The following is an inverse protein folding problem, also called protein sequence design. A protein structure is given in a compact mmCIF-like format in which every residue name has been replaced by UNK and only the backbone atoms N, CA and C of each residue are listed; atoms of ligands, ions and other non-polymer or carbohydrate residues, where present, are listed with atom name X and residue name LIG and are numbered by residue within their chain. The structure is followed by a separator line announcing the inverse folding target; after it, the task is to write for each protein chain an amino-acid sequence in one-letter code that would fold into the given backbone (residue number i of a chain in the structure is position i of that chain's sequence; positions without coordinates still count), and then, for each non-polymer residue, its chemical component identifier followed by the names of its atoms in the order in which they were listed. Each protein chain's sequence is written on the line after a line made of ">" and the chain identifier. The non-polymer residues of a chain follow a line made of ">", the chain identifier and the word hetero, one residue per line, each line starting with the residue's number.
data_IF_322253284241
#
_entry.id   IF_322253284241
#
_cell.length_a   1.000
_cell.length_b   1.000
_cell.length_c   1.000
_cell.angle_alpha   90.00
_cell.angle_beta   90.00
_cell.angle_gamma   90.00
#
_symmetry.space_group_name_H-M   'P 1'
#
loop_
_entity.id
_entity.type
_entity.pdbx_description
1 polymer ?
#
# COMPACT_ATOMS: atom_id res chain seq x y z
N UNK A 1 2.23 -1.16 -2.11
CA UNK A 1 1.71 -0.97 -0.62
C UNK A 1 1.50 -1.76 0.00
N UNK A 2 1.96 -1.71 1.33
CA UNK A 2 1.80 -2.49 2.69
C UNK A 2 0.44 -1.76 2.98
N UNK A 3 -0.93 -2.34 3.53
CA UNK A 3 -1.77 -2.35 5.02
C UNK A 3 -1.14 -1.65 6.16
N UNK A 4 -1.86 -1.00 6.74
CA UNK A 4 -1.31 -0.63 8.13
C UNK A 4 -1.10 -1.82 9.36
N UNK A 5 -1.59 -2.99 8.78
CA UNK A 5 -1.14 -4.22 9.07
C UNK A 5 0.21 -4.61 8.47
N UNK A 6 1.27 -4.23 7.74
CA UNK A 6 2.22 -5.05 6.67
C UNK A 6 1.53 -6.03 5.81
N UNK A 7 0.30 -6.08 5.68
CA UNK A 7 -0.36 -6.73 4.81
C UNK A 7 -0.18 -6.15 3.43
N UNK A 8 -0.14 -7.10 1.91
CA UNK A 8 0.24 -6.62 0.54
C UNK A 8 -1.30 -5.82 0.33
N UNK A 9 -1.01 -4.74 -0.52
CA UNK A 9 -2.22 -4.29 -1.37
C UNK A 9 -1.97 -4.40 -2.41
N UNK A 10 -2.36 -3.02 -3.19
CA UNK A 10 -1.98 -3.03 -4.48
C UNK A 10 -0.11 -2.23 -4.30
N UNK A 11 0.18 -2.41 -5.41
CA UNK A 11 2.16 -2.11 -5.92
C UNK A 11 1.95 -2.12 -6.90
N UNK A 12 3.04 -0.75 -7.04
CA UNK A 12 4.19 -0.60 -8.03
C UNK A 12 5.69 -0.32 -7.96
N UNK A 13 6.08 -0.83 -8.79
CA UNK A 13 7.59 -1.49 -8.98
C UNK A 13 8.05 -0.64 -10.29
N UNK A 14 9.49 -0.03 -10.23
CA UNK A 14 9.87 0.48 -11.43
C UNK A 14 11.24 1.42 -10.97
N UNK A 15 11.64 1.45 -12.16
CA UNK A 15 13.28 2.24 -11.30
C UNK A 15 13.39 3.90 -11.14
N UNK A 16 14.13 4.31 -10.71
CA UNK A 16 14.82 5.36 -10.74
C UNK A 16 15.63 6.08 -12.02
N UNK A 17 14.71 7.34 -12.67
CA UNK A 17 15.71 7.49 -13.75
C UNK A 17 16.51 8.91 -13.33
N UNK A 18 17.44 9.06 -13.74
CA UNK A 18 18.34 10.11 -13.51
C UNK A 18 18.88 10.72 -14.71
N UNK A 19 18.32 11.85 -15.06
CA UNK A 19 18.39 12.55 -16.41
C UNK A 19 18.59 13.94 -16.29
N UNK A 20 19.39 15.02 -17.05
CA UNK A 20 19.40 16.27 -17.22
C UNK A 20 18.96 16.77 -15.47
N UNK A 21 19.66 16.51 -14.58
CA UNK A 21 19.52 16.86 -13.23
C UNK A 21 18.01 16.90 -12.07
N UNK A 22 17.83 16.02 -13.05
CA UNK A 22 15.89 15.56 -12.68
C UNK A 22 16.13 13.98 -12.14
N UNK A 23 15.51 13.53 -11.02
CA UNK A 23 15.64 12.74 -10.36
C UNK A 23 14.16 12.16 -10.00
N UNK A 24 13.92 11.09 -10.77
CA UNK A 24 12.11 10.93 -10.44
C UNK A 24 12.16 9.51 -10.77
N UNK A 25 11.06 8.71 -9.86
CA UNK A 25 10.58 7.40 -10.02
C UNK A 25 9.06 7.62 -10.42
N UNK A 26 8.87 7.11 -11.49
CA UNK A 26 7.78 6.86 -12.05
C UNK A 26 6.91 4.98 -12.61
N UNK A 27 5.85 5.37 -12.04
CA UNK A 27 5.27 3.52 -12.66
C UNK A 27 3.87 4.18 -13.02
N UNK A 28 3.01 2.95 -13.36
CA UNK A 28 1.67 2.74 -13.94
C UNK A 28 1.43 1.48 -12.99
N UNK A 29 0.35 1.54 -12.38
CA UNK A 29 -0.36 0.53 -11.69
C UNK A 29 -1.87 0.50 -11.41
N UNK A 30 -2.33 -0.28 -11.43
CA UNK A 30 -3.78 -0.95 -11.30
C UNK A 30 -4.14 -0.91 -10.10
N UNK A 31 -4.96 -0.46 -9.81
CA UNK A 31 -6.03 -0.39 -8.45
C UNK A 31 -6.99 -0.55 -8.15
N UNK A 32 -7.64 -1.02 -6.96
CA UNK A 32 -9.30 -1.30 -6.67
C UNK A 32 -9.50 0.37 -6.51
N UNK A 33 -10.42 0.37 -6.38
CA UNK A 33 -11.63 1.70 -6.43
C UNK A 33 -11.66 2.41 -4.97
N UNK A 34 -11.02 3.87 -5.22
CA UNK A 34 -10.77 4.44 -3.68
C UNK A 34 -12.19 4.05 -2.83
N UNK A 35 -12.13 4.20 -1.61
CA UNK A 35 -13.23 3.93 -0.60
C UNK A 35 -14.44 4.60 -0.71
N UNK A 36 -14.21 6.30 -0.89
CA UNK A 36 -14.99 6.86 -1.42
C UNK A 36 -16.32 6.89 -2.36
N UNK A 37 -15.49 5.47 -3.17
CA UNK A 37 -16.10 5.72 -4.64
C UNK A 37 -17.29 4.70 -4.57
N UNK A 38 -16.88 3.82 -3.48
CA UNK A 38 -17.95 2.45 -3.68
C UNK A 38 -19.68 2.93 -3.30
N UNK A 39 -19.42 4.20 -2.72
CA UNK A 39 -21.11 4.71 -2.23
C UNK A 39 -21.61 5.64 -3.46
N UNK A 40 -20.71 6.57 -3.66
CA UNK A 40 -21.14 7.72 -4.66
C UNK A 40 -21.19 7.46 -6.38
N UNK A 41 -20.11 6.38 -6.95
CA UNK A 41 -20.26 6.16 -8.54
C UNK A 41 -20.25 4.45 -8.60
N UNK A 42 -20.85 3.87 -9.58
CA UNK A 42 -21.01 2.94 -10.13
C UNK A 42 -21.06 2.43 -11.43
N UNK A 43 -20.27 3.63 -12.40
CA UNK A 43 -19.66 3.55 -13.56
C UNK A 43 -18.52 3.11 -13.73
N UNK A 44 -17.50 2.70 -13.01
CA UNK A 44 -15.66 2.13 -13.54
C UNK A 44 -15.79 1.73 -12.61
N UNK A 45 -14.75 0.17 -12.72
CA UNK A 45 -14.29 -0.60 -12.07
C UNK A 45 -12.94 -0.33 -11.17
N UNK A 46 -12.18 -0.11 -12.05
CA UNK A 46 -10.91 0.27 -11.87
C UNK A 46 -10.03 1.57 -11.84
N UNK A 47 -9.40 1.80 -11.03
CA UNK A 47 -8.38 3.03 -11.32
C UNK A 47 -7.06 2.56 -11.89
N UNK A 48 -6.54 3.30 -13.28
CA UNK A 48 -5.09 2.81 -13.41
C UNK A 48 -4.73 3.79 -13.28
N UNK A 49 -3.72 3.97 -11.80
CA UNK A 49 -2.71 5.06 -11.64
C UNK A 49 -1.75 5.10 -12.04
N UNK A 50 -1.60 6.39 -12.98
CA UNK A 50 0.21 6.82 -12.64
C UNK A 50 0.42 7.62 -12.18
N UNK A 51 1.87 7.16 -11.31
CA UNK A 51 2.64 7.98 -10.53
C UNK A 51 3.91 8.31 -11.30
N UNK A 52 4.33 9.84 -10.70
CA UNK A 52 5.53 10.14 -10.73
C UNK A 52 5.96 11.05 -9.69
N UNK A 53 7.23 10.50 -8.62
CA UNK A 53 7.54 11.13 -7.79
C UNK A 53 9.10 11.59 -7.77
N UNK A 54 9.05 13.16 -7.81
CA UNK A 54 10.00 13.63 -8.07
C UNK A 54 10.43 14.14 -7.46
N UNK A 55 11.69 14.60 -7.11
CA UNK A 55 12.78 15.35 -6.01
C UNK A 55 13.23 16.64 -6.67
N UNK A 56 12.86 17.47 -5.89
CA UNK A 56 13.16 18.72 -6.45
C UNK A 56 14.43 19.47 -5.25
N UNK A 57 14.28 20.70 -5.42
CA UNK A 57 14.87 21.61 -4.72
C UNK A 57 14.53 22.30 -3.26
N UNK A 58 12.89 22.31 -3.79
CA UNK A 58 12.08 22.30 -2.58
C UNK A 58 11.41 21.37 -2.16
N UNK A 59 11.94 20.43 -1.96
CA UNK A 59 11.11 19.16 -1.39
C UNK A 59 11.09 17.82 -2.65
N UNK A 60 9.80 17.27 -2.58
CA UNK A 60 9.25 16.29 -3.41
C UNK A 60 8.00 16.39 -3.93
N UNK A 61 7.43 16.17 -5.14
CA UNK A 61 6.16 15.96 -5.84
C UNK A 61 5.63 14.63 -6.31
N UNK A 62 4.58 14.67 -5.83
CA UNK A 62 3.83 13.80 -6.58
C UNK A 62 3.25 13.98 -7.73
N UNK A 63 3.27 13.86 -9.16
CA UNK A 63 2.37 14.20 -10.01
C UNK A 63 1.61 12.36 -9.85
N UNK A 64 0.45 12.85 -10.64
CA UNK A 64 -0.47 11.75 -10.82
C UNK A 64 -1.23 11.64 -11.89
N UNK A 65 -1.36 11.04 -12.67
CA UNK A 65 -2.35 10.74 -14.32
C UNK A 65 -3.28 9.68 -14.11
N UNK A 66 -3.86 9.61 -13.12
CA UNK A 66 -5.03 8.61 -13.07
C UNK A 66 -6.02 8.38 -14.29
N UNK A 67 -6.48 7.49 -14.11
CA UNK A 67 -8.00 6.85 -15.62
C UNK A 67 -8.59 6.04 -15.01
N UNK A 68 -9.88 6.11 -14.63
CA UNK A 68 -10.85 5.29 -14.44
C UNK A 68 -11.36 4.61 -15.74
N UNK A 69 -11.36 3.28 -15.75
CA UNK A 69 -11.46 1.88 -16.69
C UNK A 69 -12.65 1.63 -16.43
N UNK A 70 -13.51 1.22 -17.27
CA UNK A 70 -14.40 -0.47 -17.09
C UNK A 70 -13.55 -1.52 -17.68
N UNK A 71 -13.42 -1.96 -16.75
CA UNK A 71 -12.50 -3.11 -17.44
C UNK A 71 -13.39 -4.49 -17.59
N UNK A 72 -13.77 -5.16 -18.82
CA UNK A 72 -13.82 -6.40 -18.84
C UNK A 72 -13.15 -7.28 -19.33
N UNK A 73 -13.26 -9.07 -18.98
CA UNK A 73 -13.03 -10.00 -19.86
C UNK A 73 -12.89 -10.13 -21.09
N UNK A 74 -11.64 -10.38 -21.45
CA UNK A 74 -11.36 -10.52 -22.91
C UNK A 74 -11.67 -8.87 -24.07
N UNK A 75 -11.95 -7.67 -23.62
CA UNK A 75 -12.42 -6.46 -24.27
C UNK A 75 -11.40 -5.73 -23.75
N UNK A 76 -11.20 -4.76 -24.38
CA UNK A 76 -10.40 -3.48 -24.39
C UNK A 76 -10.98 -2.73 -23.21
N UNK A 77 -10.05 -2.44 -22.30
CA UNK A 77 -10.79 -0.97 -21.54
C UNK A 77 -11.29 -0.02 -22.23
N UNK A 78 -12.65 0.50 -21.69
CA UNK A 78 -13.49 1.92 -21.91
C UNK A 78 -12.56 2.66 -20.72
N UNK A 79 -12.01 4.04 -21.22
CA UNK A 79 -11.58 4.98 -20.61
C UNK A 79 -13.07 6.30 -20.25
N UNK A 80 -13.22 5.85 -19.31
CA UNK A 80 -14.85 6.80 -18.31
C UNK A 80 -13.95 8.16 -18.37
N UNK A 81 -12.85 8.25 -17.79
CA UNK A 81 -12.15 9.79 -17.28
C UNK A 81 -10.67 9.79 -16.85
N UNK A 82 -10.14 11.07 -17.10
CA UNK A 82 -9.01 11.18 -16.15
C UNK A 82 -8.79 12.15 -15.33
N UNK A 83 -8.24 11.76 -14.48
CA UNK A 83 -7.79 12.52 -12.95
C UNK A 83 -6.68 12.85 -12.80
N UNK A 84 -5.87 14.48 -12.82
CA UNK A 84 -4.71 14.75 -12.92
C UNK A 84 -4.64 15.23 -11.21
N UNK A 85 -3.59 14.43 -10.11
CA UNK A 85 -3.48 14.39 -8.73
C UNK A 85 -2.27 15.31 -8.93
N UNK A 86 -2.36 16.15 -7.99
CA UNK A 86 -0.74 17.10 -7.47
C UNK A 86 -0.54 17.09 -6.44
N UNK A 87 0.22 16.63 -5.75
CA UNK A 87 0.81 16.50 -4.28
C UNK A 87 2.66 17.19 -4.31
N UNK A 88 2.40 18.15 -3.35
CA UNK A 88 3.79 18.71 -2.96
C UNK A 88 3.94 18.15 -1.21
N UNK A 89 5.27 17.59 -1.29
CA UNK A 89 6.01 17.07 0.38
C UNK A 89 7.11 17.98 0.30
N UNK A 90 6.66 18.91 1.76
CA UNK A 90 8.65 19.45 2.05
C UNK A 90 8.83 19.37 3.19
N UNK A 91 9.83 18.92 3.56
CA UNK A 91 10.69 18.19 4.76
C UNK A 91 10.12 19.18 6.55
N UNK A 92 9.71 18.65 7.04
CA UNK A 92 9.37 19.21 8.03
C UNK A 92 9.80 18.98 9.23
N UNK A 93 10.23 20.12 10.11
CA UNK A 93 11.09 19.30 12.05
C UNK A 93 10.32 18.26 12.41
N UNK A 94 11.75 17.40 12.81
CA UNK A 94 11.50 16.30 13.36
C UNK A 94 10.33 15.98 14.18
N UNK A 95 10.71 17.38 15.02
CA UNK A 95 10.08 17.07 16.54
C UNK A 95 8.29 17.47 16.38
N UNK A 96 7.94 17.21 14.98
CA UNK A 96 6.58 16.96 14.60
C UNK A 96 6.14 15.82 14.64
N UNK A 97 7.08 15.01 14.76
CA UNK A 97 7.16 13.66 14.50
C UNK A 97 7.30 12.64 15.44
N UNK A 98 7.62 13.30 16.63
CA UNK A 98 8.62 12.85 17.84
C UNK A 98 7.07 12.10 18.59
N UNK A 99 5.75 11.93 18.51
CA UNK A 99 5.16 10.55 18.98
C UNK A 99 5.51 9.26 18.21
N UNK A 100 5.25 9.53 16.89
CA UNK A 100 5.39 8.63 15.93
C UNK A 100 7.06 7.91 16.16
N UNK A 101 8.28 8.71 16.13
CA UNK A 101 9.00 8.34 16.63
C UNK A 101 9.31 7.65 17.97
N UNK A 102 8.51 8.15 19.36
CA UNK A 102 8.42 7.47 20.47
C UNK A 102 7.62 6.06 20.22
N UNK A 103 6.68 6.12 19.94
CA UNK A 103 6.02 4.98 19.78
C UNK A 103 6.46 3.89 18.61
N UNK A 104 7.10 4.17 17.64
CA UNK A 104 8.12 3.30 17.01
C UNK A 104 9.27 2.68 17.68
N UNK A 105 9.77 3.33 18.43
CA UNK A 105 11.06 2.56 19.54
C UNK A 105 10.14 1.92 20.48
N UNK A 106 8.92 1.46 20.96
CA UNK A 106 8.12 0.79 21.70
C UNK A 106 7.89 -0.34 20.81
N UNK A 107 7.57 0.09 19.51
CA UNK A 107 6.66 -1.58 19.02
C UNK A 107 7.64 -1.96 17.92
N UNK A 108 8.69 -1.45 17.58
CA UNK A 108 9.18 -1.76 16.34
C UNK A 108 9.92 -3.44 16.51
N UNK A 109 9.85 -3.98 17.55
CA UNK A 109 10.24 -5.40 17.63
C UNK A 109 9.47 -6.26 17.28
N UNK A 110 8.39 -5.53 17.92
CA UNK A 110 6.57 -6.72 17.30
C UNK A 110 6.90 -6.64 16.16
N UNK A 111 6.58 -5.51 15.42
CA UNK A 111 6.87 -5.15 14.05
C UNK A 111 7.88 -6.32 12.91
N UNK A 112 8.88 -6.13 13.93
CA UNK A 112 9.90 -6.96 12.92
C UNK A 112 9.55 -8.56 13.01
N UNK A 113 9.19 -8.82 13.91
CA UNK A 113 8.39 -10.52 13.93
C UNK A 113 7.58 -10.71 12.64
N UNK A 114 6.44 -9.25 12.50
CA UNK A 114 5.51 -8.92 11.44
C UNK A 114 6.07 -9.41 10.18
N UNK A 115 7.14 -8.45 9.93
CA UNK A 115 7.87 -8.59 8.29
C UNK A 115 8.42 -9.80 8.82
N UNK A 116 9.27 -10.16 9.28
CA UNK A 116 9.87 -12.07 9.26
C UNK A 116 8.96 -12.57 8.84
N UNK A 117 7.66 -12.80 9.04
CA UNK A 117 6.72 -13.84 8.85
C UNK A 117 6.28 -13.55 7.68
N UNK A 118 5.61 -12.48 7.21
CA UNK A 118 5.65 -11.95 5.92
C UNK A 118 6.71 -12.31 4.88
N UNK A 119 8.05 -12.22 5.69
CA UNK A 119 8.96 -12.52 4.21
C UNK A 119 8.88 -13.76 4.16
N UNK A 120 8.70 -14.44 4.91
CA UNK A 120 8.38 -16.26 4.74
C UNK A 120 6.90 -16.64 3.74
N UNK A 121 5.99 -15.98 4.10
CA UNK A 121 5.06 -16.12 3.23
C UNK A 121 5.48 -15.53 1.47
N UNK A 122 5.82 -14.63 1.10
CA UNK A 122 6.24 -14.12 0.16
C UNK A 122 7.14 -15.30 -0.58
N UNK A 123 7.99 -15.70 0.00
CA UNK A 123 9.49 -16.32 -0.15
C UNK A 123 8.35 -17.90 -0.59
N UNK A 124 7.21 -18.37 -0.49
CA UNK A 124 6.55 -19.28 -0.86
C UNK A 124 6.51 -19.64 -2.48
N UNK A 125 7.10 -17.86 -3.02
CA UNK A 125 6.84 -18.03 -4.54
C UNK A 125 5.44 -18.52 -4.91
N UNK A 126 4.09 -18.16 -4.15
CA UNK A 126 2.88 -18.68 -4.80
C UNK A 126 2.13 -17.52 -4.38
N UNK A 127 1.01 -17.52 -5.54
CA UNK A 127 -0.15 -16.12 -6.05
C UNK A 127 -0.72 -16.89 -4.24
N UNK A 128 -0.64 -15.12 -3.48
CA UNK A 128 -1.11 -14.40 -2.44
C UNK A 128 -2.30 -14.00 -2.56
N UNK A 129 -3.25 -14.93 -1.44
CA UNK A 129 -5.22 -14.88 -1.58
C UNK A 129 -5.01 -14.29 0.03
N UNK A 130 -5.82 -13.67 0.56
CA UNK A 130 -6.24 -13.80 2.56
C UNK A 130 -7.59 -14.04 2.53
N UNK A 131 -7.92 -14.27 3.61
CA UNK A 131 -9.58 -14.34 4.10
C UNK A 131 -9.37 -12.85 4.54
N UNK A 132 -10.89 -12.26 4.44
CA UNK A 132 -11.45 -10.77 4.71
C UNK A 132 -11.64 -11.12 6.51
N UNK A 133 -11.65 -12.06 7.34
CA UNK A 133 -11.80 -12.53 8.17
C UNK A 133 -10.96 -13.38 9.20
N UNK A 134 -10.69 -13.50 10.24
CA UNK A 134 -10.49 -15.04 11.51
C UNK A 134 -11.68 -14.76 12.28
N UNK A 135 -11.79 -15.35 12.56
CA UNK A 135 -13.21 -15.43 13.85
C UNK A 135 -13.47 -13.98 14.10
N UNK A 136 -14.29 -13.09 12.84
CA UNK A 136 -15.15 -12.08 12.62
C UNK A 136 -14.02 -10.91 13.02
N UNK A 137 -12.87 -11.09 12.94
CA UNK A 137 -11.69 -9.83 12.98
C UNK A 137 -10.91 -9.32 12.07
N UNK A 138 -10.71 -8.71 11.61
CA UNK A 138 -9.29 -8.21 10.36
C UNK A 138 -8.16 -8.44 11.01
N UNK A 139 -7.07 -8.91 10.01
CA UNK A 139 -5.56 -8.95 10.56
C UNK A 139 -5.20 -7.66 11.37
N UNK A 140 -5.38 -6.67 10.62
CA UNK A 140 -5.18 -5.01 11.64
C UNK A 140 -5.68 -5.77 12.74
N UNK A 141 -6.59 -6.04 13.43
CA UNK A 141 -7.12 -6.30 15.10
C UNK A 141 -6.54 -6.87 15.43
N UNK A 142 -6.18 -7.96 15.06
CA UNK A 142 -4.98 -8.76 15.65
C UNK A 142 -3.35 -8.24 15.94
N UNK A 143 -2.96 -7.80 14.55
CA UNK A 143 -1.41 -7.02 15.15
C UNK A 143 -1.45 -6.17 15.65
N UNK A 144 -2.44 -5.09 15.79
CA UNK A 144 -2.32 -4.33 17.13
C UNK A 144 -3.03 -4.13 18.71
N UNK A 145 -3.29 -5.63 18.61
CA UNK A 145 -3.76 -5.85 20.06
C UNK A 145 -2.30 -6.24 20.62
N UNK A 146 -2.48 -6.06 21.73
CA UNK A 146 -1.83 -5.91 22.70
C UNK A 146 -1.73 -7.58 23.13
N UNK A 147 -2.15 -7.73 23.04
CA UNK A 147 -2.29 -9.84 23.35
C UNK A 147 -1.57 -10.71 22.13
N UNK A 148 -1.21 -10.15 21.44
CA UNK A 148 -0.31 -10.45 20.31
C UNK A 148 0.95 -10.09 20.27
N UNK A 149 1.99 -10.44 20.84
CA UNK A 149 3.37 -9.79 20.88
C UNK A 149 4.22 -10.92 20.80
N UNK A 150 3.96 -12.32 21.34
CA UNK A 150 4.63 -13.15 21.11
C UNK A 150 4.81 -13.81 19.29
N UNK A 151 6.12 -13.99 18.90
CA UNK A 151 6.62 -14.84 17.91
C UNK A 151 5.23 -15.73 17.16
N UNK A 152 4.94 -16.61 18.11
CA UNK A 152 4.54 -17.81 17.84
C UNK A 152 2.99 -17.64 17.24
N UNK A 153 2.23 -16.19 18.24
CA UNK A 153 1.04 -15.74 18.18
C UNK A 153 1.03 -15.22 16.54
N UNK A 154 1.49 -14.14 16.57
CA UNK A 154 2.01 -13.47 15.56
C UNK A 154 1.84 -14.60 14.06
N UNK A 155 2.41 -15.55 14.16
CA UNK A 155 3.15 -16.34 12.99
C UNK A 155 1.32 -16.98 12.54
N UNK A 156 0.86 -17.74 13.87
CA UNK A 156 -0.55 -18.08 13.87
C UNK A 156 -1.59 -17.41 13.09
N UNK A 157 -1.45 -15.96 13.57
CA UNK A 157 -2.64 -15.16 13.32
C UNK A 157 -2.41 -15.14 12.02
N UNK A 158 -0.98 -14.23 11.19
CA UNK A 158 -0.50 -14.00 9.83
C UNK A 158 -0.84 -15.73 9.19
N UNK A 159 -0.65 -16.82 9.32
CA UNK A 159 -0.64 -17.98 8.66
C UNK A 159 -2.67 -18.41 8.24
N UNK A 160 -3.32 -17.91 9.30
CA UNK A 160 -5.01 -18.18 9.68
C UNK A 160 -5.77 -17.47 8.72
N UNK A 161 -4.70 -16.02 8.30
CA UNK A 161 -5.38 -15.27 6.86
C UNK A 161 -4.85 -15.85 5.68
N UNK A 162 -3.92 -16.64 5.56
CA UNK A 162 -3.11 -16.55 3.81
C UNK A 162 -4.20 -18.35 3.42
N UNK A 163 -4.60 -17.72 2.60
CA UNK A 163 -5.33 -18.66 1.54
C UNK A 163 -4.36 -19.87 1.33
N UNK A 164 -4.99 -21.09 1.29
CA UNK A 164 -4.36 -22.53 0.96
C UNK A 164 -4.04 -23.10 -0.49
#
# INVERSE_FOLDING_TARGET
>A
VYQVDDSPRYEGSSTWVHVDGKSFWENTSDAPLPRREYTTRSDYNLTVRGNRHEVTDYGWLHDQDNTKVIREAGKEDVILAQEKGYNTYVKVDDSRCAAAAAWWKSNADKWALVRTKWDDVYGRNKDLSLEEKVDNKVLYKYLFDDEYDQKDEIEEVIESFVKQ
#
